data_IF_755980366606
#
_entry.id   IF_755980366606
#
_cell.length_a   1.000
_cell.length_b   1.000
_cell.length_c   1.000
_cell.angle_alpha   90.00
_cell.angle_beta   90.00
_cell.angle_gamma   90.00
#
_symmetry.space_group_name_H-M   'P 1'
#
loop_
_entity.id
_entity.type
_entity.pdbx_description
1 polymer ?
#
# COMPACT_ATOMS: atom_id res chain seq x y z
N UNK A 1 10.80 -34.83 -14.78
CA UNK A 1 10.66 -34.43 -16.23
C UNK A 1 8.87 -34.60 -16.92
N UNK A 2 8.08 -35.71 -16.89
CA UNK A 2 6.36 -35.09 -16.98
C UNK A 2 6.07 -34.14 -16.31
N UNK A 3 6.06 -33.94 -15.20
CA UNK A 3 5.71 -33.41 -14.55
C UNK A 3 5.75 -32.08 -14.80
N UNK A 4 7.09 -31.64 -15.18
CA UNK A 4 7.73 -30.25 -15.71
C UNK A 4 7.05 -29.65 -17.67
N UNK A 5 6.91 -30.51 -18.40
CA UNK A 5 6.19 -30.59 -19.34
C UNK A 5 4.75 -30.21 -19.12
N UNK A 6 4.46 -30.98 -18.02
CA UNK A 6 2.29 -30.01 -17.67
C UNK A 6 2.32 -29.25 -17.20
N UNK A 7 3.68 -29.09 -16.40
CA UNK A 7 3.60 -27.52 -15.78
C UNK A 7 3.76 -26.21 -16.66
N UNK A 8 4.86 -26.97 -18.34
CA UNK A 8 5.03 -25.94 -19.15
C UNK A 8 3.75 -25.84 -19.78
N UNK A 9 3.47 -26.76 -20.17
CA UNK A 9 1.91 -26.75 -20.92
C UNK A 9 1.11 -26.04 -20.59
N UNK A 10 0.54 -26.13 -18.98
CA UNK A 10 -0.20 -24.94 -18.32
C UNK A 10 0.30 -23.50 -18.37
N UNK A 11 1.42 -23.48 -17.80
CA UNK A 11 2.13 -22.12 -18.00
C UNK A 11 1.97 -21.28 -19.60
N UNK A 12 2.12 -22.32 -20.43
CA UNK A 12 2.58 -21.60 -21.78
C UNK A 12 0.58 -21.62 -21.90
N UNK A 13 -0.69 -22.17 -21.41
CA UNK A 13 -2.20 -21.85 -21.40
C UNK A 13 -2.36 -20.76 -20.40
N UNK A 14 -1.86 -20.47 -19.63
CA UNK A 14 -1.68 -19.29 -18.92
C UNK A 14 -1.48 -17.89 -18.90
N UNK A 15 -0.54 -18.34 -20.09
CA UNK A 15 0.20 -17.04 -20.94
C UNK A 15 -0.89 -16.81 -21.99
N UNK A 16 -1.38 -17.43 -22.56
CA UNK A 16 -1.85 -17.62 -23.87
C UNK A 16 -3.51 -16.90 -23.52
N UNK A 17 -3.80 -17.23 -22.27
CA UNK A 17 -5.23 -16.82 -21.76
C UNK A 17 -5.04 -15.19 -21.36
N UNK A 18 -3.89 -15.36 -20.67
CA UNK A 18 -3.25 -13.61 -20.09
C UNK A 18 -3.15 -12.55 -21.70
N UNK A 19 -2.55 -12.93 -22.77
CA UNK A 19 -2.85 -12.07 -23.64
C UNK A 19 -4.15 -11.77 -24.35
N UNK A 20 -5.03 -12.91 -23.96
CA UNK A 20 -6.30 -12.70 -25.12
C UNK A 20 -6.78 -11.67 -23.91
N UNK A 21 -7.21 -10.17 -24.74
CA UNK A 21 -8.22 -9.08 -24.07
C UNK A 21 -9.07 -9.39 -22.97
N UNK A 22 -9.62 -11.02 -23.28
CA UNK A 22 -10.45 -11.31 -22.44
C UNK A 22 -10.40 -12.23 -21.28
N UNK A 23 -9.51 -11.73 -19.77
CA UNK A 23 -9.06 -12.16 -18.56
C UNK A 23 -10.62 -12.91 -18.47
N UNK A 24 -10.51 -14.36 -18.44
CA UNK A 24 -11.37 -14.95 -17.64
C UNK A 24 -10.95 -15.54 -16.35
N UNK A 25 -10.89 -14.61 -15.50
CA UNK A 25 -10.94 -14.48 -14.08
C UNK A 25 -10.79 -16.05 -13.48
N UNK A 26 -12.43 -16.25 -13.65
CA UNK A 26 -12.67 -17.64 -12.87
C UNK A 26 -11.66 -19.20 -13.68
N UNK A 27 -10.98 -19.44 -14.69
CA UNK A 27 -10.39 -19.86 -15.65
C UNK A 27 -9.00 -20.35 -14.98
N UNK A 28 -8.44 -18.64 -14.74
CA UNK A 28 -7.11 -18.13 -14.40
C UNK A 28 -6.92 -18.80 -12.95
N UNK A 29 -8.10 -18.49 -12.54
CA UNK A 29 -8.32 -19.18 -10.86
C UNK A 29 -7.98 -20.36 -10.81
N UNK A 30 -8.60 -21.36 -11.59
CA UNK A 30 -8.27 -22.77 -11.83
C UNK A 30 -7.32 -23.30 -12.05
N UNK A 31 -6.61 -22.84 -13.23
CA UNK A 31 -5.71 -23.23 -13.57
C UNK A 31 -4.12 -22.42 -12.60
N UNK A 32 -4.44 -21.77 -11.97
CA UNK A 32 -3.43 -21.00 -10.90
C UNK A 32 -3.29 -22.21 -9.53
N UNK A 33 -4.55 -22.82 -9.31
CA UNK A 33 -4.82 -23.61 -8.42
C UNK A 33 -4.32 -24.89 -8.63
N UNK A 34 -4.26 -25.27 -10.20
CA UNK A 34 -3.70 -26.72 -10.37
C UNK A 34 -2.09 -26.49 -10.58
N UNK A 35 -1.70 -25.35 -10.85
CA UNK A 35 0.04 -24.61 -10.95
C UNK A 35 0.19 -24.66 -9.31
N UNK A 36 -0.64 -24.26 -8.81
CA UNK A 36 -0.13 -24.75 -7.04
C UNK A 36 0.06 -26.15 -6.38
N UNK A 37 -0.86 -26.63 -7.04
CA UNK A 37 -0.79 -28.27 -6.81
C UNK A 37 0.84 -28.84 -7.59
N UNK A 38 0.77 -28.53 -8.46
CA UNK A 38 1.91 -28.77 -9.42
C UNK A 38 3.46 -28.32 -9.09
N UNK A 39 3.27 -27.39 -8.42
CA UNK A 39 4.27 -26.70 -7.87
C UNK A 39 4.92 -26.82 -6.58
N UNK A 40 3.64 -27.58 -5.64
CA UNK A 40 3.88 -28.48 -4.24
C UNK A 40 4.97 -29.75 -4.77
N UNK A 41 4.64 -30.50 -5.98
CA UNK A 41 5.50 -31.20 -6.46
C UNK A 41 7.20 -31.08 -7.26
N UNK A 42 7.18 -29.87 -7.08
CA UNK A 42 8.69 -28.90 -7.01
C UNK A 42 8.85 -28.41 -5.99
N UNK A 43 10.55 -28.72 -5.68
CA UNK A 43 10.92 -28.33 -4.28
C UNK A 43 10.81 -26.77 -4.18
N UNK A 44 10.41 -26.31 -4.02
CA UNK A 44 9.56 -24.78 -3.90
C UNK A 44 10.19 -24.14 -2.80
N UNK A 45 10.97 -25.12 -1.81
CA UNK A 45 11.96 -23.98 -0.89
C UNK A 45 13.29 -24.52 -1.55
N UNK A 46 14.45 -23.21 -1.21
CA UNK A 46 15.86 -23.92 -1.22
C UNK A 46 16.38 -24.39 0.26
N UNK A 47 16.24 -26.05 0.00
CA UNK A 47 16.65 -26.37 0.98
C UNK A 47 17.64 -27.91 0.73
N UNK A 48 18.01 -27.66 -0.31
CA UNK A 48 19.07 -28.58 -0.72
C UNK A 48 19.99 -28.44 -1.74
N UNK A 49 20.96 -28.74 -1.44
CA UNK A 49 22.43 -28.21 -1.86
C UNK A 49 22.48 -29.13 -3.31
N UNK A 50 21.28 -29.01 -4.19
CA UNK A 50 20.84 -29.92 -5.33
C UNK A 50 20.72 -27.98 -6.51
N UNK A 51 21.72 -27.95 -7.73
CA UNK A 51 21.01 -26.94 -8.39
C UNK A 51 19.80 -27.54 -8.94
N UNK A 52 18.75 -26.91 -8.29
CA UNK A 52 17.42 -27.04 -9.20
C UNK A 52 17.69 -26.27 -10.79
N UNK A 53 16.95 -26.59 -11.60
CA UNK A 53 16.73 -26.50 -13.14
C UNK A 53 16.63 -24.68 -12.89
N UNK A 54 17.32 -24.34 -13.19
CA UNK A 54 17.22 -22.54 -13.19
C UNK A 54 16.08 -22.37 -13.94
N UNK A 55 15.44 -23.49 -14.87
CA UNK A 55 14.73 -23.21 -15.81
C UNK A 55 12.97 -23.52 -15.07
N UNK A 56 13.07 -24.52 -14.00
CA UNK A 56 12.18 -24.50 -12.98
C UNK A 56 11.83 -23.49 -12.30
N UNK A 57 12.48 -23.15 -11.92
CA UNK A 57 12.77 -21.82 -10.72
C UNK A 57 12.14 -20.15 -11.59
N UNK A 58 12.77 -19.94 -12.68
CA UNK A 58 11.99 -19.07 -13.65
C UNK A 58 10.54 -19.67 -14.09
N UNK A 59 10.43 -20.70 -14.55
CA UNK A 59 8.92 -20.39 -14.74
C UNK A 59 7.82 -20.34 -13.52
N UNK A 60 8.55 -21.21 -12.16
CA UNK A 60 7.81 -20.51 -10.67
C UNK A 60 7.92 -19.28 -10.73
N UNK A 61 8.76 -18.70 -11.17
CA UNK A 61 8.62 -16.85 -11.05
C UNK A 61 7.50 -16.76 -11.92
N UNK A 62 7.89 -16.62 -12.96
CA UNK A 62 6.80 -16.07 -13.66
C UNK A 62 4.94 -17.05 -13.97
N UNK A 63 5.20 -17.89 -13.26
CA UNK A 63 3.78 -17.95 -12.56
C UNK A 63 3.25 -17.03 -11.50
N UNK A 64 4.23 -17.19 -10.33
CA UNK A 64 3.81 -16.38 -9.36
C UNK A 64 3.87 -15.07 -9.49
N UNK A 65 4.42 -13.97 -10.59
CA UNK A 65 4.21 -12.93 -11.35
C UNK A 65 3.34 -12.65 -11.64
N UNK A 66 2.69 -13.36 -12.86
CA UNK A 66 1.31 -13.84 -13.24
C UNK A 66 0.19 -13.73 -12.02
N UNK A 67 0.60 -15.01 -11.27
CA UNK A 67 -0.82 -15.17 -10.08
C UNK A 67 -0.82 -13.95 -8.79
N UNK A 68 0.37 -13.20 -8.98
CA UNK A 68 0.21 -11.44 -8.03
C UNK A 68 -0.98 -10.94 -8.99
N UNK A 69 -0.63 -10.19 -10.12
CA UNK A 69 -0.98 -9.72 -11.18
C UNK A 69 -2.56 -10.02 -11.69
N UNK A 70 -3.00 -11.35 -11.62
CA UNK A 70 -4.29 -11.95 -11.55
C UNK A 70 -5.11 -11.14 -10.27
N UNK A 71 -4.09 -11.76 -8.79
CA UNK A 71 -4.99 -11.14 -7.73
C UNK A 71 -5.32 -9.54 -7.61
N UNK A 72 -4.27 -8.59 -8.33
CA UNK A 72 -5.23 -7.38 -8.43
C UNK A 72 -5.62 -6.83 -9.08
N UNK A 73 -6.20 -8.06 -10.55
CA UNK A 73 -7.34 -8.08 -11.22
C UNK A 73 -8.25 -8.21 -10.82
N UNK A 74 -8.24 -9.41 -9.64
CA UNK A 74 -9.73 -9.94 -8.73
C UNK A 74 -10.00 -9.46 -7.82
N UNK A 75 -8.87 -8.38 -7.34
CA UNK A 75 -9.55 -7.04 -5.72
C UNK A 75 -9.06 -7.88 -4.43
N UNK A 76 -8.35 -9.22 -4.74
CA UNK A 76 -8.14 -10.11 -4.00
C UNK A 76 -6.92 -9.34 -2.70
N UNK A 77 -6.61 -8.74 -2.30
CA UNK A 77 -5.92 -7.96 -1.41
C UNK A 77 -4.96 -9.13 -0.55
N UNK A 78 -5.47 -10.06 0.26
CA UNK A 78 -4.72 -10.84 1.41
C UNK A 78 -3.83 -12.53 0.01
N UNK A 79 -4.65 -12.57 -0.73
CA UNK A 79 -3.94 -13.30 -1.82
C UNK A 79 -2.66 -12.19 -2.37
N UNK A 80 -2.85 -11.45 -2.83
CA UNK A 80 -1.65 -10.76 -3.16
C UNK A 80 -0.45 -10.61 -2.28
N UNK A 81 -0.64 -10.44 -1.09
CA UNK A 81 0.09 -10.55 -0.18
C UNK A 81 0.67 -11.53 -0.02
N UNK A 82 0.05 -12.74 -0.10
CA UNK A 82 0.80 -13.96 -0.04
C UNK A 82 1.66 -14.60 -1.43
N UNK A 83 1.33 -14.14 -2.22
CA UNK A 83 1.78 -13.79 -3.66
C UNK A 83 3.46 -13.29 -3.65
N UNK A 84 3.32 -11.97 -3.19
CA UNK A 84 4.45 -11.21 -2.60
C UNK A 84 5.19 -11.58 -1.45
N UNK A 85 4.56 -11.97 -0.56
CA UNK A 85 5.64 -12.93 0.21
C UNK A 85 6.42 -14.05 -0.29
N UNK A 86 6.30 -14.55 -1.18
CA UNK A 86 6.71 -15.83 -2.09
C UNK A 86 7.72 -15.12 -3.08
N UNK A 87 7.27 -13.97 -4.02
CA UNK A 87 8.04 -13.82 -4.60
C UNK A 87 9.37 -13.12 -4.37
N UNK A 88 8.90 -12.73 -2.90
CA UNK A 88 10.48 -11.80 -2.19
C UNK A 88 11.09 -12.70 -1.88
N UNK A 89 11.16 -14.17 -1.51
CA UNK A 89 11.93 -15.08 -1.37
C UNK A 89 12.82 -15.17 -2.85
N UNK A 90 11.96 -15.21 -3.73
CA UNK A 90 12.48 -15.17 -5.18
C UNK A 90 13.42 -14.16 -5.77
N UNK A 91 13.33 -13.42 -5.10
CA UNK A 91 14.00 -11.85 -5.64
C UNK A 91 15.45 -11.60 -4.34
N UNK A 92 15.26 -12.18 -3.60
CA UNK A 92 16.38 -12.18 -2.48
C UNK A 92 17.38 -13.16 -2.58
N UNK A 93 17.07 -14.42 -2.89
CA UNK A 93 17.56 -15.54 -2.41
C UNK A 93 18.16 -15.93 -3.77
N UNK A 94 17.38 -15.63 -5.13
CA UNK A 94 18.28 -16.04 -6.23
C UNK A 94 18.97 -15.12 -7.03
N UNK A 95 19.11 -13.91 -6.38
CA UNK A 95 20.04 -12.72 -6.45
C UNK A 95 21.60 -12.81 -8.03
N UNK A 96 21.94 -13.93 -7.45
CA UNK A 96 23.09 -14.40 -7.59
C UNK A 96 23.40 -15.08 -9.22
N UNK A 97 22.28 -15.31 -9.57
CA UNK A 97 21.63 -16.75 -11.00
C UNK A 97 20.26 -16.42 -11.62
N UNK A 98 19.95 -15.21 -11.24
CA UNK A 98 19.02 -15.36 -12.70
C UNK A 98 18.87 -13.82 -13.15
N UNK A 99 18.59 -13.67 -14.64
CA UNK A 99 18.52 -12.15 -14.89
C UNK A 99 17.75 -11.40 -14.64
N UNK A 100 17.57 -10.51 -14.13
CA UNK A 100 16.64 -9.39 -14.09
C UNK A 100 15.53 -9.28 -14.71
N UNK A 101 14.60 -9.73 -13.97
CA UNK A 101 12.70 -9.32 -15.12
C UNK A 101 12.24 -7.76 -15.12
N UNK A 102 11.92 -7.55 -16.29
CA UNK A 102 11.90 -6.05 -16.31
C UNK A 102 10.20 -6.11 -15.76
N UNK A 103 9.39 -7.11 -15.28
CA UNK A 103 8.60 -6.91 -14.72
C UNK A 103 8.74 -6.78 -12.80
N UNK A 104 9.71 -6.95 -12.37
CA UNK A 104 10.34 -7.26 -11.06
C UNK A 104 9.69 -5.79 -10.24
N UNK A 105 10.55 -4.78 -10.78
CA UNK A 105 10.36 -3.21 -10.51
C UNK A 105 8.79 -2.76 -10.34
N UNK A 106 7.97 -3.34 -11.54
CA UNK A 106 6.74 -3.25 -11.53
C UNK A 106 6.00 -3.68 -10.36
N UNK A 107 6.15 -5.26 -10.18
CA UNK A 107 5.84 -5.73 -9.31
C UNK A 107 6.22 -4.97 -6.85
N UNK A 108 7.63 -4.98 -7.19
CA UNK A 108 8.14 -4.05 -6.16
C UNK A 108 7.26 -2.59 -6.29
N UNK A 109 7.31 -1.77 -7.37
CA UNK A 109 6.19 -0.79 -7.11
C UNK A 109 5.09 -0.97 -6.72
N UNK A 110 4.32 -1.84 -7.24
CA UNK A 110 2.79 -2.67 -6.49
C UNK A 110 3.40 -2.83 -5.03
N UNK A 111 4.05 -3.37 -4.71
CA UNK A 111 4.15 -4.02 -2.63
C UNK A 111 3.84 -2.69 -2.30
N UNK A 112 4.99 -1.73 -2.90
CA UNK A 112 5.70 -0.20 -2.01
C UNK A 112 3.92 0.71 -1.81
N UNK A 113 3.47 0.90 -3.49
CA UNK A 113 2.14 1.35 -3.32
C UNK A 113 1.02 0.55 -2.32
N UNK A 114 0.92 -1.09 -2.12
CA UNK A 114 0.03 -1.90 -1.63
C UNK A 114 0.50 -1.24 -0.13
N UNK A 115 1.67 -1.06 0.78
CA UNK A 115 2.19 -0.93 1.73
C UNK A 115 1.45 0.77 2.14
N UNK A 116 1.41 1.80 1.56
CA UNK A 116 1.23 2.62 1.37
C UNK A 116 -0.81 2.66 1.78
N UNK A 117 -1.12 2.51 0.55
CA UNK A 117 -2.67 1.74 1.16
C UNK A 117 -3.05 1.38 2.36
N UNK A 118 -2.75 0.31 2.67
CA UNK A 118 -2.58 -0.08 4.76
C UNK A 118 -2.14 0.68 5.38
N UNK A 119 -1.71 2.16 5.26
CA UNK A 119 -0.90 2.29 5.82
C UNK A 119 0.40 2.19 7.01
N UNK A 120 0.58 1.02 6.20
CA UNK A 120 1.91 0.32 6.86
C UNK A 120 3.38 1.42 6.33
N UNK A 121 3.50 2.49 7.07
CA UNK A 121 4.48 3.52 6.36
C UNK A 121 5.37 2.80 6.84
N UNK A 122 6.25 1.95 7.95
CA UNK A 122 7.17 1.54 8.81
C UNK A 122 7.90 0.36 7.55
N UNK A 123 7.08 -0.63 6.81
CA UNK A 123 7.32 -1.66 6.23
C UNK A 123 7.76 -1.06 4.77
N UNK A 124 7.10 -0.19 4.69
CA UNK A 124 7.22 0.46 3.04
C UNK A 124 9.40 0.90 3.46
N UNK A 125 9.45 1.85 4.32
CA UNK A 125 10.81 2.26 4.59
C UNK A 125 11.88 0.84 4.66
N UNK A 126 11.10 -0.45 5.52
CA UNK A 126 12.25 -1.40 5.50
C UNK A 126 12.57 -1.86 3.98
N UNK A 127 11.41 -2.41 3.52
CA UNK A 127 11.28 -2.76 1.90
C UNK A 127 12.12 -1.77 0.70
N UNK A 128 11.97 -0.30 1.56
CA UNK A 128 12.60 0.59 0.38
C UNK A 128 14.74 0.43 0.66
N UNK A 129 14.80 -0.11 1.91
CA UNK A 129 16.34 0.22 2.27
C UNK A 129 17.00 -1.59 1.54
N UNK A 130 16.20 -2.51 1.61
CA UNK A 130 16.28 -3.19 0.31
C UNK A 130 16.57 -3.74 -0.64
N UNK A 131 16.42 -2.24 -1.75
CA UNK A 131 16.60 -1.62 -2.66
C UNK A 131 17.84 -1.12 -3.06
N UNK A 132 18.71 -1.25 -4.09
CA UNK A 132 20.06 -0.90 -4.96
C UNK A 132 19.53 0.66 -5.21
N UNK A 133 20.07 1.77 -4.40
CA UNK A 133 19.75 3.12 -4.74
C UNK A 133 19.36 3.60 -6.31
N UNK A 134 20.89 2.78 -6.76
CA UNK A 134 20.74 3.09 -8.41
C UNK A 134 19.44 2.51 -9.22
N UNK A 135 18.69 1.65 -8.62
CA UNK A 135 17.41 1.10 -9.00
C UNK A 135 16.38 2.23 -8.59
N UNK A 136 16.20 2.60 -7.67
CA UNK A 136 15.77 3.70 -7.29
C UNK A 136 15.69 5.09 -7.89
N UNK A 137 16.47 5.40 -8.67
CA UNK A 137 16.97 6.65 -9.39
C UNK A 137 16.19 6.48 -11.10
N UNK A 138 16.72 5.16 -11.25
CA UNK A 138 16.79 4.94 -12.81
C UNK A 138 14.75 4.75 -13.01
N UNK A 139 14.36 4.30 -12.51
CA UNK A 139 12.88 3.23 -12.64
C UNK A 139 11.55 4.35 -12.30
N UNK A 140 11.04 4.89 -13.16
CA UNK A 140 9.94 5.36 -13.19
C UNK A 140 8.62 4.99 -12.15
N UNK A 141 8.79 3.72 -12.10
CA UNK A 141 7.66 2.43 -11.63
C UNK A 141 8.09 2.94 -10.36
N UNK A 142 9.29 2.92 -9.53
CA UNK A 142 9.41 2.85 -8.50
C UNK A 142 9.43 4.14 -7.42
N UNK A 143 9.92 5.78 -8.20
CA UNK A 143 9.93 6.73 -7.82
C UNK A 143 8.72 7.61 -7.88
N UNK A 144 7.36 6.77 -8.57
CA UNK A 144 6.53 6.94 -8.31
C UNK A 144 5.56 7.11 -7.20
N UNK A 145 5.64 5.60 -6.17
CA UNK A 145 5.49 5.68 -5.00
C UNK A 145 6.09 6.68 -3.85
N UNK A 146 7.54 6.52 -4.45
CA UNK A 146 8.25 7.00 -3.43
C UNK A 146 7.82 8.63 -3.28
N UNK A 147 7.51 9.60 -4.89
CA UNK A 147 7.39 10.66 -4.46
C UNK A 147 5.59 10.58 -4.29
N UNK A 148 5.22 9.81 -4.56
CA UNK A 148 3.57 9.49 -3.78
C UNK A 148 3.62 9.68 -2.00
N UNK A 149 4.74 9.00 -1.47
CA UNK A 149 4.71 9.04 -0.26
C UNK A 149 5.42 10.35 0.18
N UNK A 150 6.15 10.65 -0.44
CA UNK A 150 6.77 12.17 -0.27
C UNK A 150 5.75 13.15 0.37
N UNK A 151 5.16 13.02 -1.09
CA UNK A 151 3.84 14.25 -0.59
C UNK A 151 2.75 13.55 0.03
N UNK A 152 2.68 12.56 0.56
CA UNK A 152 1.88 12.15 1.85
C UNK A 152 2.71 12.57 3.52
N UNK A 153 3.68 12.39 3.46
CA UNK A 153 4.13 13.47 4.65
C UNK A 153 4.70 14.91 4.37
N UNK A 154 4.42 15.12 3.18
CA UNK A 154 4.36 17.34 3.30
C UNK A 154 3.29 17.26 3.80
N UNK A 155 1.99 16.59 3.57
CA UNK A 155 0.80 16.71 3.57
C UNK A 155 0.44 17.29 2.23
N UNK A 156 0.52 17.30 1.06
CA UNK A 156 0.71 18.08 0.17
C UNK A 156 -0.42 17.87 -0.99
N UNK A 157 -1.58 17.18 -0.44
CA UNK A 157 -2.28 16.87 -1.53
C UNK A 157 -2.90 16.82 -2.48
N UNK A 158 -2.49 18.12 -2.97
CA UNK A 158 -2.86 18.49 -4.45
C UNK A 158 -2.01 18.41 -5.37
N UNK A 159 -0.49 17.47 -4.92
CA UNK A 159 0.41 17.20 -5.63
C UNK A 159 0.00 15.41 -5.74
N UNK A 160 -0.64 14.78 -4.66
CA UNK A 160 -0.74 13.42 -4.69
C UNK A 160 -2.01 13.31 -5.91
N UNK A 161 -3.01 13.90 -5.78
CA UNK A 161 -4.34 14.52 -6.80
C UNK A 161 -4.00 14.13 -8.38
N UNK A 162 -2.90 15.21 -8.75
CA UNK A 162 -2.11 15.25 -9.87
C UNK A 162 -1.22 13.90 -10.51
N UNK A 163 -0.81 13.58 -9.02
CA UNK A 163 0.10 12.08 -9.65
C UNK A 163 -0.84 11.06 -9.82
N UNK A 164 -2.24 11.24 -9.58
CA UNK A 164 -3.08 10.57 -10.15
C UNK A 164 -3.15 10.15 -11.60
N UNK A 165 -2.78 11.32 -11.94
CA UNK A 165 -2.72 11.37 -13.67
C UNK A 165 -1.72 11.20 -14.38
N UNK A 166 -0.83 10.80 -13.46
CA UNK A 166 0.89 10.48 -13.96
C UNK A 166 1.00 8.52 -14.07
N UNK A 167 -0.35 8.05 -14.26
CA UNK A 167 0.46 6.78 -13.63
C UNK A 167 0.63 5.70 -14.55
N UNK A 168 2.06 5.42 -14.33
CA UNK A 168 2.60 4.63 -15.36
C UNK A 168 1.85 3.27 -15.92
N UNK A 169 1.19 2.93 -15.29
CA UNK A 169 0.50 1.43 -15.54
C UNK A 169 -0.61 1.23 -14.92
N UNK A 170 -1.69 0.65 -15.60
CA UNK A 170 -3.53 0.64 -15.24
C UNK A 170 -3.41 -0.15 -13.76
N UNK A 171 -2.42 -1.30 -13.49
CA UNK A 171 -2.89 -1.67 -12.27
C UNK A 171 -2.42 -1.01 -11.25
N UNK A 172 -1.75 0.08 -11.13
CA UNK A 172 -1.59 0.98 -9.81
C UNK A 172 -3.00 1.72 -9.55
N UNK A 173 -3.53 1.90 -10.45
CA UNK A 173 -5.30 2.60 -10.53
C UNK A 173 -5.91 2.09 -9.00
N UNK A 174 -6.03 0.77 -8.75
CA UNK A 174 -6.42 0.39 -8.25
C UNK A 174 -6.09 0.04 -6.95
N UNK A 175 -4.69 0.44 -6.56
CA UNK A 175 -4.53 0.78 -5.09
C UNK A 175 -4.21 2.13 -4.36
N UNK A 176 -3.93 3.14 -6.16
CA UNK A 176 -4.39 4.95 -5.87
C UNK A 176 -5.71 5.09 -5.02
N UNK A 177 -6.62 4.69 -6.05
CA UNK A 177 -8.10 5.13 -6.07
C UNK A 177 -8.14 4.36 -3.73
N UNK A 178 -7.63 3.12 -3.66
CA UNK A 178 -8.19 2.77 -2.44
C UNK A 178 -7.15 3.92 -1.03
N UNK A 179 -6.07 4.95 -1.69
CA UNK A 179 -5.20 5.66 -0.78
C UNK A 179 -6.09 6.95 -0.73
N UNK A 180 -6.77 7.37 -1.77
CA UNK A 180 -7.21 8.17 -1.81
C UNK A 180 -8.14 8.56 -0.92
N UNK A 181 -9.14 7.26 -0.97
CA UNK A 181 -9.83 7.27 0.06
C UNK A 181 -9.72 7.23 1.51
N UNK A 182 -8.55 6.83 1.55
CA UNK A 182 -8.00 7.30 2.96
C UNK A 182 -7.32 8.38 3.19
N UNK A 183 -6.93 8.99 2.15
CA UNK A 183 -6.63 10.42 2.66
C UNK A 183 -7.74 11.38 2.73
N UNK A 184 -8.90 11.22 1.63
CA UNK A 184 -10.04 12.08 2.28
C UNK A 184 -10.47 11.50 3.58
N UNK A 185 -9.97 10.90 3.83
CA UNK A 185 -10.81 10.15 5.38
C UNK A 185 -9.82 11.12 7.00
N UNK A 186 -8.62 11.39 5.94
CA UNK A 186 -7.44 11.83 7.11
C UNK A 186 -7.57 13.56 6.91
N UNK A 187 -7.71 14.13 5.49
CA UNK A 187 -8.21 15.50 4.90
C UNK A 187 -9.79 15.73 6.07
N UNK A 188 -10.63 14.94 5.98
CA UNK A 188 -11.67 15.01 6.63
C UNK A 188 -11.51 15.03 8.15
N UNK A 189 -10.60 14.46 8.60
CA UNK A 189 -10.11 14.36 10.22
C UNK A 189 -9.41 16.08 10.49
N UNK A 190 -8.44 16.09 9.61
CA UNK A 190 -7.57 18.00 9.76
C UNK A 190 -9.14 18.76 9.61
N UNK A 191 -10.02 18.46 8.57
CA UNK A 191 -11.08 19.84 8.48
C UNK A 191 -11.61 19.85 9.79
N UNK A 192 -11.54 18.60 10.67
CA UNK A 192 -12.62 18.89 11.20
C UNK A 192 -12.38 19.91 12.77
N UNK A 193 -10.48 18.69 13.15
CA UNK A 193 -9.88 19.76 13.78
C UNK A 193 -9.10 21.05 13.95
N UNK A 194 -9.14 21.63 12.53
CA UNK A 194 -8.44 22.94 11.96
C UNK A 194 -9.20 24.51 11.52
N UNK A 195 -10.82 23.52 11.56
CA UNK A 195 -12.03 25.03 11.05
C UNK A 195 -13.04 24.58 11.94
N UNK A 196 -13.81 25.59 12.47
CA UNK A 196 -15.16 26.03 13.21
C UNK A 196 -16.01 25.86 12.51
N UNK A 197 -15.95 26.30 11.13
CA UNK A 197 -16.58 26.25 10.22
C UNK A 197 -16.53 26.40 8.70
N UNK A 198 -17.01 25.52 7.86
CA UNK A 198 -16.67 25.72 6.54
C UNK A 198 -17.78 25.40 5.59
N UNK A 199 -17.74 26.25 4.50
CA UNK A 199 -18.39 26.35 3.09
C UNK A 199 -18.68 24.79 2.58
N UNK A 200 -19.90 25.05 2.09
CA UNK A 200 -20.05 23.12 0.89
C UNK A 200 -18.51 24.09 -0.47
N UNK A 201 -18.16 24.76 -0.94
CA UNK A 201 -17.59 24.72 -1.49
C UNK A 201 -16.21 24.93 -1.45
N UNK A 202 -15.60 25.59 -0.46
CA UNK A 202 -14.50 25.42 0.07
C UNK A 202 -14.12 23.59 0.84
N UNK A 203 -15.06 23.43 1.13
CA UNK A 203 -14.76 21.65 1.41
C UNK A 203 -14.76 20.88 0.08
N UNK A 204 -15.66 21.18 -0.96
CA UNK A 204 -15.39 20.41 -2.21
C UNK A 204 -14.56 20.61 -2.96
N UNK A 205 -13.70 22.09 -3.02
CA UNK A 205 -12.49 22.08 -3.47
C UNK A 205 -10.75 21.42 -2.66
N UNK A 206 -11.07 21.60 -1.25
CA UNK A 206 -10.44 20.84 -0.31
C UNK A 206 -10.23 19.54 -0.92
N UNK A 207 -11.67 18.87 -0.23
CA UNK A 207 -11.38 17.39 -0.76
C UNK A 207 -11.72 16.64 -2.51
N UNK A 208 -11.29 17.79 -3.30
CA UNK A 208 -11.34 17.38 -4.78
C UNK A 208 -12.47 16.63 -5.20
N UNK A 209 -13.66 16.86 -4.74
CA UNK A 209 -14.78 16.32 -4.83
C UNK A 209 -15.98 17.22 -6.01
N UNK A 210 -16.24 16.84 -7.17
CA UNK A 210 -17.11 17.24 -7.97
C UNK A 210 -18.22 17.37 -7.89
N UNK A 211 -19.22 16.55 -7.14
CA UNK A 211 -20.24 16.49 -6.75
C UNK A 211 -20.38 16.59 -5.52
N UNK A 212 -21.74 17.64 -5.35
CA UNK A 212 -22.31 17.81 -3.96
C UNK A 212 -23.22 16.58 -3.49
N UNK A 213 -23.23 15.88 -4.05
CA UNK A 213 -24.25 14.84 -3.43
C UNK A 213 -23.14 13.88 -2.65
N UNK A 214 -21.61 13.35 -3.03
CA UNK A 214 -20.71 13.01 -2.67
C UNK A 214 -20.20 13.64 -1.27
N UNK A 215 -20.04 14.78 -1.11
CA UNK A 215 -19.76 16.06 0.24
C UNK A 215 -20.97 15.72 0.98
N UNK A 216 -22.25 15.18 0.51
CA UNK A 216 -23.15 15.03 1.20
C UNK A 216 -23.07 13.82 2.60
N UNK A 217 -22.64 12.75 0.74
CA UNK A 217 -22.43 11.33 1.78
C UNK A 217 -21.56 11.57 2.70
N UNK A 218 -20.08 11.95 2.50
CA UNK A 218 -19.12 11.94 3.21
C UNK A 218 -19.42 13.13 4.73
N UNK A 219 -19.92 13.95 4.60
CA UNK A 219 -20.76 14.54 5.60
C UNK A 219 -21.46 13.95 6.61
N UNK A 220 -22.24 12.84 5.93
CA UNK A 220 -23.04 11.81 6.60
C UNK A 220 -22.37 10.77 7.11
N UNK A 221 -21.15 10.70 6.29
CA UNK A 221 -20.37 9.23 6.89
C UNK A 221 -19.10 10.09 8.47
N UNK A 222 -18.99 11.51 8.84
CA UNK A 222 -18.40 12.01 9.61
C UNK A 222 -19.39 12.72 10.63
N UNK A 223 -20.37 12.45 10.24
CA UNK A 223 -21.75 13.22 11.42
C UNK A 223 -21.48 14.54 11.15
N UNK A 224 -21.04 15.54 9.83
CA UNK A 224 -21.05 16.63 9.98
C UNK A 224 -22.45 17.80 10.25
N UNK A 225 -23.02 18.62 10.80
CA UNK A 225 -24.37 18.99 10.76
C UNK A 225 -23.84 20.32 9.92
N UNK A 226 -24.76 20.09 8.68
CA UNK A 226 -25.06 20.95 7.85
C UNK A 226 -26.06 22.13 8.31
N UNK A 227 -25.74 23.06 8.58
CA UNK A 227 -26.71 24.46 9.01
C UNK A 227 -27.32 24.40 7.42
N UNK A 228 -28.69 25.05 7.44
CA UNK A 228 -29.49 26.00 6.61
C UNK A 228 -28.71 26.88 5.63
N UNK A 229 -27.61 27.58 6.31
CA UNK A 229 -26.78 28.41 5.81
C UNK A 229 -25.42 27.61 4.81
N UNK A 230 -25.61 26.90 4.49
CA UNK A 230 -24.99 26.16 3.09
C UNK A 230 -23.20 26.17 4.12
N UNK A 231 -22.82 25.64 5.49
CA UNK A 231 -22.17 25.86 6.20
C UNK A 231 -21.83 24.60 6.77
N UNK A 232 -20.87 23.54 7.28
CA UNK A 232 -20.79 22.81 7.63
C UNK A 232 -19.86 23.14 9.04
N UNK A 233 -20.73 22.93 10.36
CA UNK A 233 -20.12 23.81 11.76
C UNK A 233 -19.50 22.47 12.48
N UNK A 234 -17.95 22.78 12.52
CA UNK A 234 -16.95 21.33 12.84
C UNK A 234 -17.16 21.80 14.94
N UNK A 235 -18.09 21.06 15.47
CA UNK A 235 -18.12 21.39 16.86
C UNK A 235 -16.55 21.20 17.25
N UNK A 236 -15.63 21.91 17.33
CA UNK A 236 -14.21 21.33 17.70
C UNK A 236 -14.26 22.14 18.96
N UNK A 237 -14.39 21.80 20.06
CA UNK A 237 -13.23 21.86 21.06
C UNK A 237 -13.23 23.18 21.83
N UNK A 238 -14.53 23.54 22.38
CA UNK A 238 -14.80 24.62 22.76
C UNK A 238 -14.93 24.16 24.66
N UNK A 239 -15.26 22.71 23.90
CA UNK A 239 -15.65 22.18 25.82
C UNK A 239 -14.62 20.82 25.83
N UNK A 240 -13.72 20.51 25.43
CA UNK A 240 -12.68 19.14 25.96
C UNK A 240 -11.29 19.71 26.02
N UNK A 241 -10.67 20.63 26.34
CA UNK A 241 -9.01 21.50 27.20
C UNK A 241 -9.84 22.72 28.18
N UNK A 242 -10.66 23.17 28.60
CA UNK A 242 -10.77 23.82 29.36
C UNK A 242 -10.88 23.53 31.10
N UNK A 243 -10.54 22.20 31.27
CA UNK A 243 -10.16 21.80 32.43
C UNK A 243 -9.84 20.56 32.89
N UNK A 244 -8.41 20.29 31.71
CA UNK A 244 -7.51 19.64 32.87
C UNK A 244 -6.86 20.49 33.64
N UNK A 245 -6.42 20.33 34.96
CA UNK A 245 -5.66 20.94 35.79
C UNK A 245 -4.39 20.90 35.61
N UNK A 246 -3.71 21.61 34.81
CA UNK A 246 -1.85 21.69 34.76
C UNK A 246 -1.59 20.74 36.13
N UNK A 247 -0.99 19.35 35.74
CA UNK A 247 -0.90 18.30 36.46
C UNK A 247 0.29 18.61 37.72
N UNK A 248 -0.37 19.45 38.55
CA UNK A 248 0.04 20.13 39.59
C UNK A 248 1.03 19.22 40.68
N UNK A 249 0.30 17.82 40.69
CA UNK A 249 0.96 16.64 41.99
C UNK A 249 1.76 16.06 40.98
N UNK A 250 2.16 16.06 39.82
CA UNK A 250 3.36 15.75 38.89
C UNK A 250 4.50 16.80 39.48
N UNK A 251 4.00 17.95 39.40
CA UNK A 251 5.17 19.16 39.39
C UNK A 251 5.29 19.05 40.84
N UNK A 252 4.55 18.79 41.86
CA UNK A 252 4.93 18.83 43.26
C UNK A 252 6.29 17.55 43.36
N UNK A 253 5.44 16.28 42.95
CA UNK A 253 6.71 15.43 42.85
C UNK A 253 8.06 15.53 42.64
N UNK A 254 7.72 15.94 41.12
CA UNK A 254 9.09 15.75 40.45
C UNK A 254 9.83 16.79 41.25
N UNK A 255 9.64 18.69 41.80
CA UNK A 255 10.05 19.41 43.00
C UNK A 255 10.55 18.49 43.94
N UNK A 256 9.84 17.88 44.81
CA UNK A 256 10.02 17.20 45.99
C UNK A 256 11.24 16.08 45.70
N UNK A 257 11.18 15.12 44.76
CA UNK A 257 12.23 13.77 44.39
C UNK A 257 13.48 14.96 44.21
N UNK A 258 13.39 16.28 42.92
CA UNK A 258 14.67 16.92 43.17
C UNK A 258 15.18 17.26 44.32
N UNK A 259 14.72 17.86 45.26
CA UNK A 259 14.92 18.05 46.56
C UNK A 259 15.69 17.36 47.00
N UNK A 260 15.05 16.27 47.14
CA UNK A 260 15.99 14.63 48.01
C UNK A 260 16.94 14.03 47.25
N UNK A 261 16.82 13.99 46.00
CA UNK A 261 18.07 13.99 45.42
C UNK A 261 19.25 15.10 45.74
N UNK A 262 18.95 16.67 45.63
CA UNK A 262 19.62 17.05 46.25
C UNK A 262 20.43 17.45 47.35
N UNK A 263 19.75 16.85 48.19
CA UNK A 263 19.92 16.84 49.94
C UNK A 263 20.43 15.47 50.50
N UNK A 264 20.28 14.45 49.71
CA UNK A 264 21.03 13.50 49.68
C UNK A 264 22.56 13.60 49.73
N UNK A 265 22.97 13.67 50.67
CA UNK A 265 24.63 13.30 50.77
C UNK A 265 24.95 11.80 50.18
N UNK A 266 25.72 12.05 48.95
CA UNK A 266 26.35 10.97 48.45
C UNK A 266 28.07 10.90 49.59
#
# INVERSE_FOLDING_TARGET
MAALEDVVALYQNLKREWTKTSCNLKKCGELLNQLKIGLTHLMFLPTSNSTASQNELLIARDILEIGAQWSIATEDIPSFERYMAQLKCYYFDYKSGLMESAYKYQLLGLNLLFLLSQNRVAEFHTELELLPSDQIQSNVYIRHPLSLEQYLMEGSYNKIFLAKGNVPAASYNFFIDILLNTVRDEIGACMESAYDKISIQDAARMLNLSTEKDIKAFAIKKNWNLSKDGYFYFTTTSEKKSEEPIPSSELAALAIDYARELEMIV
#
